data_IF_853171269664
#
_entry.id   IF_853171269664
#
_cell.length_a   1.000
_cell.length_b   1.000
_cell.length_c   1.000
_cell.angle_alpha   90.00
_cell.angle_beta   90.00
_cell.angle_gamma   90.00
#
_symmetry.space_group_name_H-M   'P 1'
#
loop_
_entity.id
_entity.type
_entity.pdbx_description
1 polymer ?
#
# COMPACT_ATOMS: atom_id res chain seq x y z
N UNK A 1 -5.24 -3.77 -8.12
CA UNK A 1 -5.90 -3.17 -9.30
C UNK A 1 -7.03 -3.38 -9.50
N UNK A 2 -7.53 -2.21 -10.86
CA UNK A 2 -9.28 -2.26 -11.22
C UNK A 2 -9.12 -3.01 -12.77
N UNK A 3 -9.84 -3.72 -13.21
CA UNK A 3 -10.35 -4.69 -14.09
C UNK A 3 -9.30 -5.40 -14.88
N UNK A 4 -8.46 -5.69 -13.99
CA UNK A 4 -7.48 -6.10 -14.83
C UNK A 4 -6.32 -4.98 -15.19
N UNK A 5 -6.28 -4.00 -14.75
CA UNK A 5 -5.37 -2.98 -15.43
C UNK A 5 -4.57 -2.21 -13.79
N UNK A 6 -4.10 -1.87 -14.01
CA UNK A 6 -2.83 -1.12 -12.78
C UNK A 6 -3.61 -0.06 -12.16
N UNK A 7 -3.96 -0.08 -11.09
CA UNK A 7 -4.58 0.90 -10.34
C UNK A 7 -3.02 1.56 -9.27
N UNK A 8 -3.14 3.26 -9.31
CA UNK A 8 -1.80 3.54 -8.89
C UNK A 8 -2.30 3.45 -7.53
N UNK A 9 -3.40 4.17 -6.70
CA UNK A 9 -3.91 4.13 -5.38
C UNK A 9 -3.36 2.42 -4.86
N UNK A 10 -3.57 1.35 -5.12
CA UNK A 10 -3.10 0.04 -4.96
C UNK A 10 -1.72 -0.38 -4.79
N UNK A 11 -1.21 0.17 -5.61
CA UNK A 11 0.12 0.75 -5.84
C UNK A 11 0.86 1.43 -4.86
N UNK A 12 0.69 2.82 -4.62
CA UNK A 12 0.72 3.47 -3.32
C UNK A 12 1.15 2.82 -2.03
N UNK A 13 -0.86 2.03 -1.91
CA UNK A 13 -0.95 1.95 -0.62
C UNK A 13 -0.18 0.94 0.24
N UNK A 14 0.26 -0.08 -1.18
CA UNK A 14 1.17 -0.77 -1.19
C UNK A 14 2.89 -0.61 -0.89
N UNK A 15 3.34 0.34 -1.42
CA UNK A 15 4.52 1.19 -0.94
C UNK A 15 4.69 1.50 0.26
N UNK A 16 3.29 2.26 0.67
CA UNK A 16 3.11 2.46 2.35
C UNK A 16 3.47 1.40 3.35
N UNK A 17 2.74 0.06 2.97
CA UNK A 17 2.45 -1.22 3.83
C UNK A 17 4.29 -1.71 3.92
N UNK A 18 5.21 -1.67 3.08
CA UNK A 18 5.88 -2.51 2.95
C UNK A 18 7.11 -1.27 3.16
N UNK A 19 6.82 0.32 3.49
CA UNK A 19 8.13 0.81 4.34
C UNK A 19 7.83 0.41 5.62
N UNK A 20 6.41 0.59 6.06
CA UNK A 20 5.94 -0.03 7.42
C UNK A 20 6.62 -0.94 7.98
N UNK A 21 6.43 -1.82 7.30
CA UNK A 21 7.40 -3.32 7.92
C UNK A 21 8.51 -3.14 7.45
N UNK A 22 9.44 -2.59 6.87
CA UNK A 22 10.89 -2.58 6.17
C UNK A 22 11.02 -1.98 7.56
N UNK A 23 10.26 -0.90 8.67
CA UNK A 23 11.32 -0.09 9.60
C UNK A 23 10.35 -0.82 11.05
N UNK A 24 9.57 -1.73 11.18
CA UNK A 24 9.25 -2.09 12.01
C UNK A 24 10.08 -3.72 12.50
N UNK A 25 11.05 -4.18 11.69
CA UNK A 25 11.77 -5.26 11.67
C UNK A 25 12.75 -4.73 12.64
N UNK A 26 13.63 -5.56 12.72
CA UNK A 26 15.03 -5.49 13.94
C UNK A 26 16.07 -5.22 12.47
N UNK A 27 17.08 -4.41 12.89
CA UNK A 27 18.23 -4.13 12.19
C UNK A 27 18.28 -5.45 11.23
N UNK A 28 18.87 -6.66 11.76
CA UNK A 28 18.96 -7.91 11.24
C UNK A 28 18.72 -8.55 10.25
N UNK A 29 17.30 -8.15 10.21
CA UNK A 29 16.28 -8.43 9.35
C UNK A 29 15.34 -7.38 7.91
N UNK A 30 16.17 -6.12 8.76
CA UNK A 30 15.73 -5.03 7.70
C UNK A 30 16.43 -5.68 6.12
N UNK A 31 15.80 -5.14 5.22
CA UNK A 31 16.97 -5.56 4.10
C UNK A 31 17.88 -4.25 3.82
N UNK A 32 19.20 -4.78 3.85
CA UNK A 32 20.23 -3.47 3.18
C UNK A 32 20.45 -3.88 1.51
N UNK A 33 20.50 -2.42 0.86
CA UNK A 33 20.89 -2.75 -0.33
C UNK A 33 21.79 -3.06 -1.04
N UNK A 34 23.10 -2.92 0.04
CA UNK A 34 24.48 -3.50 -0.08
C UNK A 34 24.32 -4.82 0.02
N UNK A 35 23.70 -5.60 0.81
CA UNK A 35 23.34 -7.22 0.76
C UNK A 35 23.01 -8.06 -0.66
N UNK A 36 23.81 -9.03 -0.54
CA UNK A 36 23.58 -10.04 -1.84
C UNK A 36 22.27 -10.21 -1.87
N UNK A 37 21.37 -10.69 -0.94
CA UNK A 37 20.13 -11.26 -0.74
C UNK A 37 19.12 -9.90 -1.48
N UNK A 38 19.20 -8.83 -1.71
CA UNK A 38 18.43 -7.51 -1.55
C UNK A 38 17.52 -8.17 -2.89
N UNK A 39 17.93 -8.08 -3.77
CA UNK A 39 16.87 -8.27 -5.26
C UNK A 39 16.61 -10.33 -5.09
N UNK A 40 16.92 -10.87 -4.12
CA UNK A 40 16.50 -12.03 -4.64
C UNK A 40 14.93 -12.40 -4.29
N UNK A 41 14.36 -13.14 -5.15
CA UNK A 41 13.04 -13.59 -5.24
C UNK A 41 12.13 -13.75 -3.91
N UNK A 42 12.87 -15.02 -3.49
CA UNK A 42 12.56 -15.62 -1.65
C UNK A 42 12.51 -15.22 -0.81
N UNK A 43 12.97 -13.93 -0.56
CA UNK A 43 14.35 -13.32 0.70
C UNK A 43 14.50 -12.06 0.48
N UNK A 44 13.98 -11.66 -0.39
CA UNK A 44 14.65 -10.21 -0.59
C UNK A 44 13.11 -9.12 -1.20
N UNK A 45 14.15 -7.88 -1.36
CA UNK A 45 12.66 -6.82 -2.13
C UNK A 45 12.83 -7.10 -3.39
N UNK A 46 11.60 -7.60 -4.37
CA UNK A 46 11.51 -6.85 -5.84
C UNK A 46 11.89 -5.70 -6.20
N UNK A 47 12.35 -5.39 -7.54
CA UNK A 47 12.20 -3.79 -8.03
C UNK A 47 10.58 -3.34 -8.29
N UNK A 48 9.76 -4.07 -7.91
CA UNK A 48 8.02 -3.71 -8.19
C UNK A 48 8.20 -2.78 -6.25
N UNK A 49 8.30 -3.81 -5.72
CA UNK A 49 8.31 -3.59 -4.31
C UNK A 49 9.06 -2.01 -3.99
N UNK A 50 10.41 -2.17 -4.35
CA UNK A 50 11.48 -1.34 -4.08
C UNK A 50 10.43 0.41 -4.71
N UNK A 51 9.86 0.24 -5.75
CA UNK A 51 9.54 1.04 -6.72
C UNK A 51 8.16 1.64 -6.00
N UNK A 52 7.63 0.73 -5.19
CA UNK A 52 6.13 1.24 -4.49
C UNK A 52 6.42 2.18 -3.13
N UNK A 53 7.44 1.05 -2.46
CA UNK A 53 8.08 1.86 -1.83
C UNK A 53 8.63 3.36 -2.13
N UNK A 54 9.64 3.86 -2.62
CA UNK A 54 9.95 5.12 -3.45
C UNK A 54 8.68 6.00 -4.06
N UNK A 55 8.18 5.24 -4.72
CA UNK A 55 6.89 6.08 -5.33
C UNK A 55 5.74 6.83 -4.15
N UNK A 56 5.68 5.87 -3.15
CA UNK A 56 4.81 6.31 -1.70
C UNK A 56 5.48 7.51 -0.98
N UNK A 57 6.49 8.01 -0.54
CA UNK A 57 7.24 8.50 0.16
C UNK A 57 6.67 10.06 0.22
N UNK A 58 6.06 10.41 -1.15
CA UNK A 58 5.70 12.12 -0.92
C UNK A 58 3.96 12.03 -0.72
N UNK A 59 3.62 12.02 0.57
CA UNK A 59 2.41 12.12 1.01
C UNK A 59 1.90 13.21 0.07
N UNK A 60 1.93 14.17 0.35
CA UNK A 60 0.96 15.04 -0.58
C UNK A 60 0.44 14.42 -2.30
N UNK A 61 1.88 14.39 -2.86
CA UNK A 61 1.23 13.33 -4.15
C UNK A 61 1.06 12.39 -4.11
N UNK A 62 0.89 11.49 -3.25
CA UNK A 62 0.35 10.23 -3.50
C UNK A 62 -0.92 10.42 -2.53
N UNK A 63 -1.83 11.52 -2.09
CA UNK A 63 -2.97 11.64 -1.93
C UNK A 63 -4.01 12.42 -2.97
N UNK A 64 -2.99 13.43 -3.47
CA UNK A 64 -3.71 13.66 -4.74
C UNK A 64 -3.73 13.34 -5.95
N UNK A 65 -2.90 12.33 -6.18
CA UNK A 65 -2.72 11.38 -7.30
C UNK A 65 -3.63 10.41 -7.02
N UNK A 66 -3.93 9.15 -6.18
CA UNK A 66 -4.80 8.56 -5.44
C UNK A 66 -6.55 9.19 -5.73
N UNK A 67 -6.83 10.23 -5.40
CA UNK A 67 -8.24 10.98 -5.70
C UNK A 67 -8.36 10.99 -6.69
N UNK A 68 -7.44 11.41 -7.76
CA UNK A 68 -7.39 11.63 -9.37
C UNK A 68 -7.08 10.93 -10.25
N UNK A 69 -7.19 9.55 -9.98
CA UNK A 69 -6.76 8.53 -10.13
C UNK A 69 -8.03 7.98 -11.07
N UNK A 70 -7.76 6.91 -11.96
CA UNK A 70 -8.84 6.35 -13.06
C UNK A 70 -10.04 6.09 -12.27
N UNK A 71 -9.82 5.46 -11.05
CA UNK A 71 -11.04 4.77 -9.81
C UNK A 71 -11.39 6.20 -9.36
N UNK A 72 -10.42 7.09 -8.91
CA UNK A 72 -11.05 7.85 -7.74
C UNK A 72 -11.47 9.31 -8.34
N UNK A 73 -11.54 9.41 -9.74
CA UNK A 73 -12.30 10.21 -10.79
C UNK A 73 -13.34 9.30 -11.33
N UNK A 74 -13.86 8.35 -11.69
CA UNK A 74 -15.27 7.09 -11.57
C UNK A 74 -15.78 7.53 -10.46
N UNK A 75 -15.52 7.20 -9.39
CA UNK A 75 -16.15 7.40 -8.03
C UNK A 75 -16.72 9.04 -7.84
N UNK A 76 -15.83 10.13 -8.32
CA UNK A 76 -16.31 11.48 -7.71
C UNK A 76 -17.28 11.79 -8.79
N UNK A 77 -16.98 11.01 -10.01
CA UNK A 77 -17.98 11.90 -11.25
C UNK A 77 -19.64 10.85 -10.67
N UNK A 78 -19.58 9.94 -9.93
CA UNK A 78 -20.48 9.11 -9.54
C UNK A 78 -21.46 9.76 -8.46
N UNK A 79 -20.57 10.50 -7.29
CA UNK A 79 -21.32 11.47 -6.33
C UNK A 79 -20.97 10.71 -5.08
N UNK A 80 -19.77 9.86 -5.40
CA UNK A 80 -19.20 9.09 -4.18
C UNK A 80 -17.46 9.73 -3.87
N UNK A 81 -17.25 11.03 -3.79
CA UNK A 81 -15.88 11.75 -3.93
C UNK A 81 -15.46 12.07 -1.99
N UNK A 82 -16.71 11.86 -0.89
CA UNK A 82 -16.25 11.15 0.28
C UNK A 82 -15.77 9.85 0.17
N UNK A 83 -16.22 9.12 -0.26
CA UNK A 83 -15.48 7.86 -0.33
C UNK A 83 -14.28 8.04 -0.27
N UNK A 84 -13.63 8.70 -1.90
CA UNK A 84 -12.45 8.77 -2.11
C UNK A 84 -11.88 9.37 -0.76
N UNK A 85 -11.86 10.56 -0.52
CA UNK A 85 -11.22 11.38 0.44
C UNK A 85 -11.36 10.75 1.48
N UNK A 86 -12.15 9.72 2.37
CA UNK A 86 -11.97 8.69 3.94
C UNK A 86 -11.08 7.97 3.15
N UNK A 87 -10.87 7.38 2.08
CA UNK A 87 -9.95 5.96 1.51
C UNK A 87 -8.41 6.22 1.74
N UNK A 88 -8.03 7.56 1.37
CA UNK A 88 -6.38 8.44 1.00
C UNK A 88 -6.27 8.36 2.76
N UNK A 89 -6.67 8.44 4.07
CA UNK A 89 -6.45 8.81 4.80
C UNK A 89 -5.95 7.70 5.80
N UNK A 90 -4.94 8.14 6.34
CA UNK A 90 -3.78 7.43 7.31
C UNK A 90 -4.33 6.90 8.66
N UNK A 91 -3.83 5.57 9.07
CA UNK A 91 -4.06 5.43 10.80
C UNK A 91 -5.40 5.90 11.10
N UNK A 92 -6.37 5.99 10.38
CA UNK A 92 -7.94 6.47 10.80
C UNK A 92 -8.24 4.96 11.94
N UNK A 93 -7.79 4.21 11.74
CA UNK A 93 -8.37 2.68 12.20
C UNK A 93 -7.22 1.50 12.69
N UNK A 94 -7.13 1.10 13.59
CA UNK A 94 -6.13 0.17 14.53
C UNK A 94 -6.84 -1.51 13.92
N UNK A 95 -7.91 -1.73 13.78
CA UNK A 95 -8.54 -2.38 12.92
C UNK A 95 -7.64 -3.53 11.78
N UNK A 96 -7.61 -4.69 12.09
CA UNK A 96 -7.00 -5.11 10.92
C UNK A 96 -8.02 -6.59 11.00
N UNK A 97 -8.49 -6.86 9.11
CA UNK A 97 -9.25 -7.67 8.94
C UNK A 97 -8.23 -8.71 8.43
N UNK A 98 -8.40 -10.40 8.69
CA UNK A 98 -8.09 -11.34 8.47
C UNK A 98 -9.25 -12.16 7.86
N UNK A 99 -8.86 -12.78 6.19
CA UNK A 99 -9.52 -13.57 6.12
C UNK A 99 -9.51 -14.83 6.09
N UNK A 100 -10.45 -15.90 6.73
CA UNK A 100 -10.08 -17.13 7.13
C UNK A 100 -11.92 -17.60 7.06
N UNK A 101 -11.75 -19.42 6.55
CA UNK A 101 -12.84 -19.90 6.48
C UNK A 101 -14.19 -19.18 5.87
N UNK A 102 -13.87 -18.31 4.52
CA UNK A 102 -14.83 -17.59 4.00
C UNK A 102 -15.69 -16.31 4.61
N UNK A 103 -14.68 -16.21 5.92
CA UNK A 103 -15.16 -14.65 6.68
C UNK A 103 -14.25 -13.80 6.49
N UNK A 104 -14.31 -12.86 6.66
CA UNK A 104 -13.00 -11.17 7.61
C UNK A 104 -14.13 -11.17 8.78
N UNK A 105 -12.97 -11.49 9.90
CA UNK A 105 -13.18 -11.39 10.96
C UNK A 105 -11.55 -10.26 11.29
N UNK A 106 -12.04 -9.39 12.63
CA UNK A 106 -10.97 -8.54 13.43
C UNK A 106 -9.66 -9.60 13.74
N UNK A 107 -8.83 -9.18 13.47
CA UNK A 107 -7.52 -9.89 14.23
C UNK A 107 -7.68 -9.05 15.43
N UNK A 108 -7.74 -10.35 16.51
CA UNK A 108 -7.56 -9.95 17.61
C UNK A 108 -5.56 -10.36 18.47
N UNK A 109 -5.05 -9.80 18.72
CA UNK A 109 -3.96 -10.57 19.65
C UNK A 109 -3.90 -11.28 21.10
#
# INVERSE_FOLDING_TARGET
GFERTFAIEDFLAAGEILFWIQNELNEQEKLNIDDIDYFKEETGITEFALSAILASRDKEKVEKVSIKSKSGRRLAYLGYEDDVNLCVKENISENVGIYKDGKITLYNE
#
